data_IF_177587734595
#
_entry.id   IF_177587734595
#
_cell.length_a   1.000
_cell.length_b   1.000
_cell.length_c   1.000
_cell.angle_alpha   90.00
_cell.angle_beta   90.00
_cell.angle_gamma   90.00
#
_symmetry.space_group_name_H-M   'P 1'
#
loop_
_entity.id
_entity.type
_entity.pdbx_description
1 polymer ?
#
# COMPACT_ATOMS: atom_id res chain seq x y z
N UNK A 1 -42.01 20.37 -6.01
CA UNK A 1 -42.15 20.57 -4.47
C UNK A 1 -40.69 19.46 -4.34
N UNK A 2 -39.77 19.92 -3.19
CA UNK A 2 -38.72 19.44 -2.44
C UNK A 2 -38.91 18.20 -2.14
N UNK A 3 -38.48 16.78 -2.97
CA UNK A 3 -38.13 15.36 -1.86
C UNK A 3 -36.52 15.80 -0.83
N UNK A 4 -37.00 15.12 0.34
CA UNK A 4 -36.04 15.04 1.34
C UNK A 4 -35.66 13.62 1.08
N UNK A 5 -35.03 13.06 1.87
CA UNK A 5 -34.34 11.71 1.85
C UNK A 5 -33.98 11.83 3.77
N UNK A 6 -34.19 10.61 4.13
CA UNK A 6 -33.70 10.28 5.53
C UNK A 6 -32.68 8.97 5.07
N UNK A 7 -32.21 8.24 6.39
CA UNK A 7 -31.00 7.43 5.81
C UNK A 7 -31.52 7.02 7.50
N UNK A 8 -31.43 4.78 7.28
CA UNK A 8 -31.81 3.81 8.59
C UNK A 8 -30.22 4.07 8.89
N UNK A 9 -29.21 4.31 8.74
CA UNK A 9 -27.99 4.28 9.43
C UNK A 9 -27.22 5.41 8.69
N UNK A 10 -26.98 6.50 9.86
CA UNK A 10 -26.43 7.62 9.17
C UNK A 10 -24.36 7.44 9.55
N UNK A 11 -24.40 6.43 10.41
CA UNK A 11 -23.02 5.99 10.28
C UNK A 11 -22.59 5.21 8.74
N UNK A 12 -23.73 4.93 8.22
CA UNK A 12 -23.03 4.31 6.95
C UNK A 12 -23.26 5.14 5.52
N UNK A 13 -24.26 6.00 5.61
CA UNK A 13 -24.76 7.21 4.71
C UNK A 13 -25.30 8.19 5.92
N UNK A 14 -24.71 9.20 5.23
CA UNK A 14 -25.47 10.21 6.27
C UNK A 14 -25.60 11.79 4.73
N UNK A 15 -26.61 12.17 5.53
CA UNK A 15 -27.53 13.31 4.85
C UNK A 15 -26.64 14.60 5.17
N UNK A 16 -26.39 14.86 4.08
CA UNK A 16 -25.80 16.45 3.76
C UNK A 16 -26.58 17.25 2.87
N UNK A 17 -26.73 18.67 3.07
CA UNK A 17 -27.23 20.13 2.17
C UNK A 17 -28.86 19.93 2.58
N UNK A 18 -29.19 19.68 3.79
CA UNK A 18 -30.73 19.39 4.27
C UNK A 18 -31.53 18.44 3.74
N UNK A 19 -30.89 17.30 3.72
CA UNK A 19 -31.37 16.10 3.57
C UNK A 19 -31.57 15.93 1.77
N UNK A 20 -31.08 16.54 0.97
CA UNK A 20 -31.02 16.49 -0.35
C UNK A 20 -29.67 15.33 -0.65
N UNK A 21 -28.74 15.66 -0.54
CA UNK A 21 -28.21 15.22 -0.96
C UNK A 21 -27.27 13.34 0.02
N UNK A 22 -26.86 12.39 -0.84
CA UNK A 22 -26.74 10.97 0.28
C UNK A 22 -24.88 11.17 0.21
N UNK A 23 -24.11 11.13 1.26
CA UNK A 23 -22.67 11.10 1.97
C UNK A 23 -22.45 9.69 2.16
N UNK A 24 -21.88 8.60 1.44
CA UNK A 24 -21.36 7.51 2.13
C UNK A 24 -20.02 7.92 2.80
N UNK A 25 -20.54 7.48 4.05
CA UNK A 25 -19.31 7.13 5.15
C UNK A 25 -18.77 6.23 6.28
N UNK A 26 -19.50 5.28 5.80
CA UNK A 26 -19.35 4.06 6.41
C UNK A 26 -19.57 2.82 5.72
N UNK A 27 -18.77 1.73 5.82
CA UNK A 27 -19.07 0.27 4.80
C UNK A 27 -20.67 -0.67 5.67
N UNK A 28 -21.30 -1.08 4.66
CA UNK A 28 -22.79 -1.58 5.59
C UNK A 28 -23.68 -1.60 4.33
N UNK A 29 -24.90 -1.76 4.97
CA UNK A 29 -26.26 -1.35 3.85
C UNK A 29 -27.29 -0.60 4.91
N UNK A 30 -27.96 0.82 4.39
CA UNK A 30 -28.88 1.63 4.40
C UNK A 30 -29.45 1.87 3.47
N UNK A 31 -30.95 1.67 4.38
CA UNK A 31 -32.12 2.14 3.62
C UNK A 31 -32.65 3.70 3.35
N UNK A 32 -32.36 4.03 2.09
CA UNK A 32 -32.89 5.23 1.84
C UNK A 32 -34.26 5.72 2.02
N UNK A 33 -34.85 6.31 2.45
CA UNK A 33 -36.29 6.71 2.28
C UNK A 33 -36.08 8.31 1.79
N UNK A 34 -36.84 7.76 0.15
CA UNK A 34 -37.69 9.51 -0.33
C UNK A 34 -39.03 9.91 -0.05
N UNK A 35 -39.27 11.39 0.52
CA UNK A 35 -40.68 11.65 1.41
C UNK A 35 -40.93 12.96 0.27
N UNK A 36 -42.24 13.40 0.52
CA UNK A 36 -42.61 14.30 -0.21
C UNK A 36 -43.79 15.12 0.48
N UNK A 37 -43.68 15.66 1.15
CA UNK A 37 -44.98 15.96 2.47
C UNK A 37 -46.19 17.01 1.99
N UNK A 38 -45.96 17.44 0.53
CA UNK A 38 -47.43 18.65 0.13
C UNK A 38 -47.31 19.24 0.55
N UNK A 39 -48.21 20.23 0.09
CA UNK A 39 -48.38 21.40 0.18
C UNK A 39 -49.95 22.04 0.44
N UNK A 40 -50.44 23.55 0.09
CA UNK A 40 -51.59 23.53 0.29
C UNK A 40 -52.30 23.25 -0.99
N UNK A 41 -51.79 22.80 -2.44
CA UNK A 41 -52.22 22.00 -2.94
C UNK A 41 -52.01 21.08 -3.88
N UNK A 42 -51.03 20.06 -2.70
CA UNK A 42 -50.82 18.82 -3.51
C UNK A 42 -50.67 18.15 -1.71
N UNK A 43 -51.29 16.77 -2.30
CA UNK A 43 -51.31 15.87 -1.21
C UNK A 43 -49.73 14.92 -0.78
N UNK A 44 -49.51 14.75 0.03
CA UNK A 44 -48.28 14.02 0.70
C UNK A 44 -48.19 12.92 -0.59
N UNK A 45 -47.21 12.80 -1.29
CA UNK A 45 -46.81 11.75 -1.82
C UNK A 45 -46.22 10.38 -0.96
N UNK A 46 -46.71 9.39 -1.58
CA UNK A 46 -46.23 8.09 -0.86
C UNK A 46 -44.50 8.28 -1.18
N UNK A 47 -44.32 7.55 -0.07
CA UNK A 47 -42.98 7.71 0.32
C UNK A 47 -41.92 6.08 -0.64
N UNK A 48 -41.06 6.59 -0.73
CA UNK A 48 -40.38 5.65 -1.63
C UNK A 48 -39.25 4.94 -0.88
N UNK A 49 -38.68 3.90 -1.19
CA UNK A 49 -37.15 3.44 -0.09
C UNK A 49 -36.71 2.60 -1.42
N UNK A 50 -35.04 2.44 -1.02
CA UNK A 50 -34.09 1.82 -1.95
C UNK A 50 -33.12 1.72 -1.27
N UNK A 51 -32.35 0.46 -1.07
CA UNK A 51 -31.15 0.33 -0.61
C UNK A 51 -30.15 0.58 -0.91
N UNK A 52 -29.52 1.27 -0.07
CA UNK A 52 -28.07 2.09 -0.56
C UNK A 52 -27.22 0.56 0.03
N UNK A 53 -26.01 0.00 -0.12
CA UNK A 53 -24.90 -1.10 0.40
C UNK A 53 -24.08 -0.44 -0.14
N UNK A 54 -23.26 0.41 0.55
CA UNK A 54 -21.56 1.17 0.90
C UNK A 54 -20.73 -0.09 0.96
N UNK A 55 -20.01 -0.30 -0.10
CA UNK A 55 -19.20 -1.28 0.10
C UNK A 55 -17.97 -1.06 0.87
N UNK A 56 -17.41 -1.30 1.86
CA UNK A 56 -16.34 -1.55 1.98
C UNK A 56 -15.07 -1.40 1.33
N UNK A 57 -14.88 -0.62 0.29
CA UNK A 57 -13.73 -0.49 -0.33
C UNK A 57 -12.93 -0.22 0.42
N UNK A 58 -12.01 -1.26 1.08
CA UNK A 58 -11.15 -1.30 1.74
C UNK A 58 -9.75 -1.74 0.38
N UNK A 59 -9.27 -0.82 -0.61
CA UNK A 59 -8.19 -0.69 -1.63
C UNK A 59 -7.21 -1.14 -1.22
N UNK A 60 -6.72 -0.10 0.13
CA UNK A 60 -5.67 0.15 0.60
C UNK A 60 -5.35 -0.66 2.13
N UNK A 61 -4.48 -1.50 2.38
CA UNK A 61 -2.91 -1.64 1.48
C UNK A 61 -3.41 -2.50 -0.10
N UNK A 62 -4.12 -3.42 0.27
CA UNK A 62 -4.56 -4.64 -0.75
C UNK A 62 -4.28 -4.04 -2.22
N UNK A 63 -4.16 -3.09 -2.83
CA UNK A 63 -4.41 -2.21 -3.72
C UNK A 63 -2.58 -2.35 -4.48
N UNK A 64 -1.52 -2.71 -3.31
CA UNK A 64 -0.54 -2.85 -3.54
C UNK A 64 -0.29 -3.78 -3.93
N UNK A 65 0.86 -4.11 -5.21
CA UNK A 65 1.32 -5.00 -5.82
C UNK A 65 2.33 -5.62 -4.61
N UNK A 66 2.21 -7.04 -4.32
CA UNK A 66 3.27 -7.52 -3.66
C UNK A 66 2.75 -7.99 -1.89
N UNK A 67 1.86 -7.10 -1.45
CA UNK A 67 1.01 -7.07 0.27
C UNK A 67 1.43 -8.38 0.75
N UNK A 68 2.36 -8.77 1.52
CA UNK A 68 2.38 -10.32 1.98
C UNK A 68 1.86 -10.40 3.56
N UNK A 69 1.84 -9.52 4.37
CA UNK A 69 1.16 -9.00 5.48
C UNK A 69 0.77 -7.55 5.61
N UNK A 70 -0.43 -7.89 6.20
CA UNK A 70 -1.13 -6.47 6.87
C UNK A 70 -1.74 -7.09 7.96
N UNK A 71 -1.14 -6.37 8.73
CA UNK A 71 -1.84 -6.19 10.68
C UNK A 71 -2.42 -5.07 11.15
N UNK A 72 -3.55 -4.68 11.45
CA UNK A 72 -4.20 -3.80 11.64
C UNK A 72 -5.14 -3.87 13.06
N UNK A 73 -4.32 -2.99 14.32
CA UNK A 73 -4.96 -2.82 15.94
C UNK A 73 -5.79 -2.52 15.66
N UNK A 74 -6.53 -2.08 14.42
CA UNK A 74 -8.36 -1.78 14.44
C UNK A 74 -9.36 -2.86 14.44
N UNK A 75 -8.09 -4.21 13.85
CA UNK A 75 -8.99 -5.22 13.46
C UNK A 75 -8.08 -6.56 13.84
N UNK A 76 -7.91 -6.93 15.02
CA UNK A 76 -6.52 -7.98 15.66
C UNK A 76 -7.24 -9.57 14.79
N UNK A 77 -8.35 -9.53 14.92
CA UNK A 77 -9.03 -11.28 14.36
C UNK A 77 -8.40 -11.27 12.51
N UNK A 78 -8.88 -9.99 11.77
CA UNK A 78 -8.53 -10.20 10.83
C UNK A 78 -9.32 -10.26 9.67
N UNK A 79 -10.69 -10.07 10.53
CA UNK A 79 -11.91 -10.28 9.85
C UNK A 79 -12.55 -9.14 8.76
N UNK A 80 -12.04 -8.24 9.15
CA UNK A 80 -12.52 -6.74 8.44
C UNK A 80 -13.81 -5.72 9.37
N UNK A 81 -13.77 -6.37 10.21
CA UNK A 81 -14.58 -5.51 11.39
C UNK A 81 -13.89 -5.09 12.40
N UNK A 82 -14.53 -4.10 13.22
CA UNK A 82 -13.99 -3.51 14.55
C UNK A 82 -14.16 -4.83 15.51
N UNK A 83 -13.10 -4.55 16.82
CA UNK A 83 -13.00 -5.44 17.57
C UNK A 83 -14.13 -5.22 18.33
N UNK A 84 -14.60 -6.69 18.69
CA UNK A 84 -15.61 -6.51 20.32
C UNK A 84 -14.52 -6.79 21.49
N UNK A 85 -15.81 -7.08 22.56
CA UNK A 85 -15.15 -7.59 23.79
C UNK A 85 -15.30 -9.21 23.88
N UNK A 86 -15.47 -9.82 22.80
CA UNK A 86 -15.58 -11.39 22.39
C UNK A 86 -14.27 -12.01 22.32
N UNK A 87 -14.03 -10.78 21.20
CA UNK A 87 -12.55 -11.00 20.45
C UNK A 87 -10.87 -11.04 20.98
N UNK A 88 -11.01 -11.08 22.10
CA UNK A 88 -10.35 -11.16 23.11
C UNK A 88 -10.28 -12.08 24.84
N UNK A 89 -9.01 -12.27 24.89
CA UNK A 89 -8.95 -13.06 26.14
C UNK A 89 -8.19 -11.82 27.35
N UNK A 90 -9.14 -11.91 28.42
CA UNK A 90 -8.46 -10.86 29.57
C UNK A 90 -7.99 -12.08 30.49
N UNK A 91 -6.70 -11.34 30.76
CA UNK A 91 -5.87 -12.19 31.85
C UNK A 91 -5.42 -11.39 32.57
N UNK A 92 -5.79 -11.62 34.17
CA UNK A 92 -4.99 -10.82 35.15
C UNK A 92 -5.52 -9.24 35.06
N UNK A 93 -6.83 -8.67 34.01
CA UNK A 93 -6.94 -7.34 33.68
C UNK A 93 -6.32 -6.53 32.52
N UNK A 94 -5.43 -7.51 31.80
CA UNK A 94 -5.03 -7.14 30.70
C UNK A 94 -5.69 -8.20 29.41
N UNK A 95 -5.86 -7.47 28.71
CA UNK A 95 -6.48 -8.09 27.28
C UNK A 95 -5.28 -8.23 26.63
N UNK A 96 -4.68 -9.64 26.51
CA UNK A 96 -3.45 -10.46 25.84
C UNK A 96 -4.03 -10.61 24.62
N UNK A 97 -2.73 -10.65 23.61
CA UNK A 97 -3.53 -11.36 22.15
C UNK A 97 -2.60 -12.53 21.59
N UNK A 98 -2.85 -13.51 21.40
CA UNK A 98 -2.69 -14.81 20.80
C UNK A 98 -2.47 -14.98 19.81
N UNK A 99 -3.31 -14.31 18.57
CA UNK A 99 -3.09 -13.68 17.63
C UNK A 99 -3.26 -12.77 16.86
N UNK A 100 -2.26 -12.36 16.13
CA UNK A 100 -2.62 -11.01 15.20
C UNK A 100 -2.88 -11.34 13.90
N UNK A 101 -4.12 -11.08 13.04
CA UNK A 101 -4.45 -11.79 12.22
C UNK A 101 -4.08 -11.02 10.66
N UNK A 102 -3.92 -11.70 9.91
CA UNK A 102 -3.47 -10.84 8.67
C UNK A 102 -4.54 -10.61 7.56
N UNK A 103 -4.40 -9.50 7.29
CA UNK A 103 -5.75 -8.89 6.20
C UNK A 103 -5.16 -8.81 5.21
N UNK A 104 -3.99 -9.03 4.61
CA UNK A 104 -3.57 -8.86 2.98
C UNK A 104 -4.10 -10.36 2.28
N UNK A 105 -4.83 -11.33 2.90
CA UNK A 105 -5.02 -11.97 1.97
C UNK A 105 -3.95 -12.93 2.30
N UNK A 106 -3.50 -13.51 2.21
CA UNK A 106 -1.84 -13.80 2.38
C UNK A 106 -1.75 -15.31 3.24
N UNK A 107 -2.85 -14.94 4.48
CA UNK A 107 -2.65 -15.63 5.79
C UNK A 107 -1.46 -16.31 6.31
N UNK A 108 -0.49 -14.60 6.70
CA UNK A 108 0.46 -14.65 7.32
C UNK A 108 0.38 -14.33 8.48
N UNK A 109 -1.06 -14.41 9.03
CA UNK A 109 -1.02 -14.06 10.72
C UNK A 109 0.13 -14.68 11.74
N UNK A 110 0.14 -13.37 12.67
CA UNK A 110 1.21 -13.66 14.01
C UNK A 110 0.44 -14.65 14.80
N UNK A 111 1.24 -15.31 15.74
CA UNK A 111 0.76 -16.49 16.86
C UNK A 111 1.55 -16.07 18.12
N UNK A 112 0.83 -16.26 19.17
CA UNK A 112 1.70 -16.65 20.59
C UNK A 112 1.33 -17.42 21.60
N UNK A 113 1.19 -18.95 21.82
CA UNK A 113 0.90 -19.58 22.40
C UNK A 113 0.86 -18.66 23.78
N UNK A 114 2.30 -18.92 24.24
CA UNK A 114 2.33 -18.25 25.39
C UNK A 114 2.07 -17.33 26.29
N UNK A 115 1.37 -17.02 27.11
CA UNK A 115 0.37 -15.78 27.41
C UNK A 115 1.79 -15.09 28.13
N UNK A 116 2.35 -15.01 28.68
CA UNK A 116 3.15 -14.53 29.58
C UNK A 116 4.36 -13.81 28.59
N UNK A 117 4.19 -14.02 27.58
CA UNK A 117 5.35 -13.21 26.14
C UNK A 117 3.75 -12.53 24.95
N UNK A 118 2.45 -12.70 25.70
CA UNK A 118 1.72 -12.18 24.80
C UNK A 118 1.78 -10.61 24.59
N UNK A 119 1.59 -10.10 23.55
CA UNK A 119 1.53 -8.42 23.41
C UNK A 119 0.09 -7.95 24.34
N UNK A 120 0.04 -7.22 25.01
CA UNK A 120 -1.59 -6.45 25.03
C UNK A 120 -2.19 -5.35 24.48
N UNK A 121 -3.40 -5.70 23.78
CA UNK A 121 -3.93 -5.05 23.28
C UNK A 121 -4.38 -3.86 24.50
N UNK A 122 -4.91 -2.62 24.03
CA UNK A 122 -5.07 -1.55 24.68
C UNK A 122 -5.84 -0.79 23.56
N UNK A 123 -7.01 -0.30 24.31
CA UNK A 123 -7.77 0.10 23.30
C UNK A 123 -8.07 1.81 22.88
N UNK A 124 -6.77 2.29 23.45
CA UNK A 124 -7.15 3.71 23.42
C UNK A 124 -7.61 4.82 23.54
N UNK A 125 -7.40 5.66 23.44
CA UNK A 125 -8.54 7.14 23.12
C UNK A 125 -8.61 7.48 22.27
N UNK A 126 -10.08 8.17 21.93
CA UNK A 126 -10.82 7.85 20.61
C UNK A 126 -10.84 7.02 19.19
N UNK A 127 -10.63 5.85 19.99
CA UNK A 127 -11.07 5.23 18.69
C UNK A 127 -9.43 4.22 18.41
N UNK A 128 -8.84 4.47 18.89
CA UNK A 128 -7.24 5.00 18.16
C UNK A 128 -6.05 3.67 19.26
N UNK A 129 -6.35 2.53 19.07
CA UNK A 129 -5.96 1.22 19.23
C UNK A 129 -4.45 0.74 19.13
N UNK A 130 -3.83 0.02 20.37
CA UNK A 130 -2.20 -0.21 19.58
C UNK A 130 -2.21 -1.76 20.50
N UNK A 131 -1.10 -2.24 19.75
CA UNK A 131 -0.68 -4.11 20.40
C UNK A 131 0.47 -3.29 21.56
N UNK A 132 0.34 -3.55 22.62
CA UNK A 132 1.76 -2.66 23.07
C UNK A 132 2.55 -4.30 23.72
N UNK A 133 4.48 -3.76 23.44
CA UNK A 133 4.95 -4.61 23.75
C UNK A 133 5.62 -4.50 24.56
N UNK A 134 6.05 -5.40 25.80
CA UNK A 134 7.22 -4.18 26.83
C UNK A 134 6.82 -3.71 27.50
N UNK A 135 8.11 -2.80 28.24
CA UNK A 135 7.41 -1.49 29.30
C UNK A 135 6.11 -1.76 30.12
N UNK A 136 6.19 -0.12 30.37
CA UNK A 136 4.77 -0.34 31.65
C UNK A 136 3.52 -0.53 31.52
N UNK A 137 3.02 -0.80 30.11
CA UNK A 137 1.84 -1.64 29.65
C UNK A 137 1.85 -3.04 28.80
N UNK A 138 2.84 -3.82 28.46
CA UNK A 138 3.25 -4.63 27.91
C UNK A 138 3.92 -5.64 28.99
N UNK A 139 3.87 -7.29 27.97
CA UNK A 139 4.45 -8.01 28.36
C UNK A 139 6.17 -8.03 28.12
N UNK A 140 7.12 -7.59 29.52
CA UNK A 140 8.38 -7.85 29.38
C UNK A 140 8.39 -9.44 28.01
N UNK A 141 9.25 -9.07 27.19
CA UNK A 141 9.63 -9.80 26.36
C UNK A 141 8.83 -10.15 25.07
N UNK A 142 7.47 -9.63 24.88
CA UNK A 142 6.19 -9.63 24.39
C UNK A 142 6.69 -10.15 22.73
N UNK A 143 6.16 -10.82 22.34
CA UNK A 143 6.72 -11.60 20.72
C UNK A 143 5.89 -12.00 19.66
N UNK A 144 5.27 -11.99 18.51
CA UNK A 144 4.55 -12.88 17.94
C UNK A 144 5.52 -13.18 16.93
N UNK A 145 5.05 -14.68 16.03
CA UNK A 145 5.66 -15.23 15.09
C UNK A 145 5.02 -15.44 13.90
N UNK A 146 5.23 -15.95 13.21
CA UNK A 146 4.46 -16.13 11.94
C UNK A 146 6.00 -16.97 11.14
N UNK A 147 5.15 -18.08 10.01
CA UNK A 147 6.54 -18.72 9.08
C UNK A 147 7.04 -17.52 7.98
N UNK A 148 7.80 -17.30 7.50
CA UNK A 148 8.52 -16.86 6.76
C UNK A 148 7.68 -17.13 5.34
N UNK A 149 7.31 -16.28 4.36
CA UNK A 149 6.92 -16.22 3.41
C UNK A 149 8.13 -16.61 2.13
N UNK A 150 7.81 -17.19 1.10
CA UNK A 150 8.55 -17.58 0.49
C UNK A 150 9.29 -16.25 -0.33
N UNK A 151 8.27 -15.68 -0.37
CA UNK A 151 8.56 -14.42 -0.93
C UNK A 151 9.51 -12.76 -0.63
N UNK A 152 10.33 -13.44 0.58
CA UNK A 152 10.83 -13.03 1.38
C UNK A 152 12.12 -13.86 1.52
N UNK A 153 11.95 -14.77 0.45
CA UNK A 153 12.90 -15.52 0.80
C UNK A 153 14.37 -15.34 -0.10
N UNK A 154 15.43 -15.81 0.15
CA UNK A 154 17.01 -15.79 -0.87
C UNK A 154 17.15 -14.32 -0.59
N UNK A 155 17.85 -13.86 -1.27
CA UNK A 155 17.95 -12.53 -1.51
C UNK A 155 16.66 -11.03 -2.18
N UNK A 156 15.55 -11.36 -1.87
CA UNK A 156 14.49 -11.11 -2.30
C UNK A 156 13.91 -9.26 -1.97
N UNK A 157 14.03 -8.44 -2.37
CA UNK A 157 13.90 -7.24 -1.64
C UNK A 157 12.56 -7.18 -0.63
N UNK A 158 12.43 -6.36 0.00
CA UNK A 158 11.18 -6.56 0.73
C UNK A 158 11.21 -4.14 0.84
N UNK A 159 9.63 -4.75 1.45
CA UNK A 159 9.76 -3.66 2.10
C UNK A 159 8.97 -3.14 3.57
N UNK A 160 8.92 -3.05 4.42
CA UNK A 160 8.21 -3.00 5.91
C UNK A 160 7.86 -1.46 5.85
N UNK A 161 6.09 -1.34 6.47
CA UNK A 161 6.09 -0.16 6.90
C UNK A 161 5.22 -0.36 8.21
N UNK A 162 5.76 0.78 9.44
CA UNK A 162 4.75 0.52 10.70
C UNK A 162 4.64 1.99 10.91
N UNK A 163 3.38 2.07 11.61
CA UNK A 163 2.72 2.76 12.50
C UNK A 163 2.50 2.43 13.91
N UNK A 164 3.57 3.09 14.60
CA UNK A 164 4.05 2.75 16.14
C UNK A 164 4.38 4.19 16.62
N UNK A 165 5.58 3.51 18.06
CA UNK A 165 6.21 4.13 18.90
C UNK A 165 6.83 3.11 19.79
N UNK A 166 8.42 3.33 19.41
CA UNK A 166 9.24 2.79 20.54
C UNK A 166 9.13 3.59 21.98
N UNK A 167 9.11 3.04 23.04
CA UNK A 167 9.13 3.25 24.66
C UNK A 167 10.38 4.24 24.74
N UNK A 168 11.58 3.77 24.35
CA UNK A 168 12.59 4.35 24.67
C UNK A 168 13.49 3.99 23.42
N UNK A 169 14.61 4.85 23.33
CA UNK A 169 15.72 4.83 22.89
C UNK A 169 16.77 3.53 22.83
N UNK A 170 17.09 2.66 22.34
CA UNK A 170 17.74 1.40 22.39
C UNK A 170 17.77 0.71 21.26
N UNK A 171 17.93 -0.78 21.16
CA UNK A 171 18.61 -1.87 20.70
C UNK A 171 17.31 -2.81 20.57
N UNK A 172 15.37 -2.42 20.71
CA UNK A 172 14.88 -3.16 20.31
C UNK A 172 14.51 -3.34 19.28
N UNK A 173 14.25 -4.39 18.98
CA UNK A 173 13.89 -5.43 17.61
C UNK A 173 12.36 -5.13 16.83
N UNK A 174 12.15 -4.48 15.98
CA UNK A 174 10.67 -3.84 15.72
C UNK A 174 10.29 -5.55 15.33
N UNK A 175 11.05 -5.97 14.34
CA UNK A 175 10.88 -7.53 13.54
C UNK A 175 12.25 -8.12 12.98
N UNK A 176 12.27 -9.36 13.33
CA UNK A 176 13.59 -10.35 12.55
C UNK A 176 12.70 -11.25 11.16
N UNK A 177 13.31 -10.96 10.10
CA UNK A 177 13.21 -11.89 9.05
C UNK A 177 14.44 -13.17 8.77
N UNK A 178 14.24 -14.42 8.78
CA UNK A 178 14.64 -15.48 8.75
C UNK A 178 15.17 -16.05 10.38
N UNK A 179 14.63 -15.44 11.13
CA UNK A 179 14.40 -16.06 12.36
C UNK A 179 14.34 -17.61 12.83
N UNK A 180 15.00 -17.98 13.35
CA UNK A 180 15.47 -19.86 13.24
C UNK A 180 16.06 -20.57 12.24
N UNK A 181 16.75 -20.01 11.64
CA UNK A 181 17.28 -20.20 10.49
C UNK A 181 18.60 -21.21 10.73
N UNK A 182 18.75 -20.75 12.41
CA UNK A 182 20.44 -21.40 12.66
C UNK A 182 21.85 -21.27 11.50
N UNK A 183 21.45 -20.20 10.71
CA UNK A 183 22.82 -20.00 10.02
C UNK A 183 23.14 -18.61 9.81
N UNK A 184 24.32 -18.25 10.72
CA UNK A 184 25.14 -17.07 10.74
C UNK A 184 24.83 -16.28 9.49
N UNK A 185 23.78 -15.19 9.30
CA UNK A 185 24.38 -14.29 7.83
C UNK A 185 22.88 -14.34 6.92
N UNK A 186 21.75 -14.80 7.70
CA UNK A 186 20.32 -15.29 7.19
C UNK A 186 19.42 -14.72 8.11
N UNK A 187 19.72 -13.81 8.92
CA UNK A 187 18.66 -13.09 9.63
C UNK A 187 18.72 -11.49 9.69
N UNK A 188 17.96 -10.69 9.27
CA UNK A 188 17.88 -9.28 9.02
C UNK A 188 17.07 -8.83 10.11
N UNK A 189 17.04 -7.96 10.77
CA UNK A 189 16.18 -7.36 12.35
C UNK A 189 16.31 -5.98 12.06
N UNK A 190 15.18 -5.63 12.09
CA UNK A 190 15.03 -4.32 12.10
C UNK A 190 14.86 -3.48 13.35
N UNK A 191 15.50 -3.05 13.43
CA UNK A 191 16.05 -2.11 15.41
C UNK A 191 15.18 -0.63 15.08
N UNK A 192 14.38 -0.77 16.24
CA UNK A 192 13.50 0.65 16.78
C UNK A 192 14.62 1.94 16.50
N UNK A 193 15.81 2.09 16.47
CA UNK A 193 16.61 3.19 16.24
C UNK A 193 17.09 3.47 15.00
N UNK A 194 15.91 2.85 14.36
CA UNK A 194 15.83 3.04 12.41
C UNK A 194 17.41 2.13 12.00
N UNK A 195 17.98 1.04 12.74
CA UNK A 195 19.06 0.43 12.18
C UNK A 195 18.40 -0.97 11.28
N UNK A 196 19.07 -1.15 10.61
CA UNK A 196 19.23 -3.12 9.76
C UNK A 196 20.41 -3.63 10.67
N UNK A 197 19.96 -4.78 11.54
CA UNK A 197 21.12 -5.22 12.03
C UNK A 197 21.08 -6.71 11.10
N UNK A 198 22.47 -7.34 10.66
CA UNK A 198 22.53 -8.06 10.19
C UNK A 198 23.44 -9.10 10.79
N UNK A 199 23.18 -10.49 11.04
CA UNK A 199 24.05 -11.35 12.13
C UNK A 199 24.90 -10.72 13.25
N UNK A 200 23.88 -9.83 14.14
CA UNK A 200 24.21 -8.86 15.36
C UNK A 200 25.01 -7.98 14.56
N UNK A 201 25.54 -7.32 13.93
CA UNK A 201 25.71 -6.39 13.34
C UNK A 201 25.16 -5.14 13.03
N UNK A 202 25.35 -4.21 14.21
CA UNK A 202 24.07 -3.06 13.70
C UNK A 202 24.42 -1.80 12.77
N UNK A 203 23.97 -1.55 12.12
CA UNK A 203 23.96 -0.32 10.98
C UNK A 203 23.16 0.72 10.90
N UNK A 204 23.13 1.97 11.20
CA UNK A 204 22.41 3.06 12.28
C UNK A 204 22.05 3.84 10.99
N UNK A 205 20.94 4.65 11.21
CA UNK A 205 20.37 5.74 10.20
C UNK A 205 20.06 7.41 11.00
N UNK A 206 20.73 6.78 12.21
CA UNK A 206 20.86 8.07 13.05
C UNK A 206 19.30 8.76 13.62
N UNK A 207 18.49 7.74 13.28
CA UNK A 207 17.21 8.67 13.42
C UNK A 207 15.86 7.18 14.11
N UNK A 208 15.14 7.73 15.56
CA UNK A 208 14.52 6.43 15.76
C UNK A 208 13.06 6.79 16.24
N UNK A 209 12.15 5.50 16.65
CA UNK A 209 11.11 5.92 16.55
C UNK A 209 11.01 6.26 18.10
N UNK A 210 11.27 6.68 18.82
CA UNK A 210 10.91 6.33 20.60
C UNK A 210 10.01 7.73 21.17
N UNK A 211 10.84 9.11 20.22
CA UNK A 211 10.56 10.16 20.95
C UNK A 211 8.78 10.33 20.97
N UNK A 212 8.10 9.94 19.54
CA UNK A 212 6.59 10.24 19.80
C UNK A 212 6.26 8.61 18.71
N UNK A 213 4.75 9.17 18.41
CA UNK A 213 4.06 8.21 17.53
C UNK A 213 4.95 8.76 15.86
N UNK A 214 4.95 7.42 14.91
CA UNK A 214 5.67 7.06 13.77
C UNK A 214 5.51 6.48 13.12
N UNK A 215 5.81 6.62 11.47
CA UNK A 215 5.30 5.89 10.71
C UNK A 215 7.16 5.56 9.83
N UNK A 216 7.18 4.62 10.70
CA UNK A 216 8.64 4.05 9.76
C UNK A 216 8.53 3.14 8.51
N UNK A 217 9.49 3.42 7.64
CA UNK A 217 9.66 2.62 6.07
C UNK A 217 11.02 2.09 6.29
N UNK A 218 11.31 0.52 6.13
CA UNK A 218 12.18 -0.08 5.74
C UNK A 218 12.05 -0.91 4.54
N UNK A 219 12.99 -0.31 3.43
CA UNK A 219 13.05 -1.14 2.04
C UNK A 219 14.74 -1.46 2.01
N UNK A 220 14.29 -2.75 0.94
CA UNK A 220 15.77 -3.27 0.66
C UNK A 220 15.45 -3.74 -0.90
N UNK A 221 16.36 -3.20 -1.99
CA UNK A 221 15.54 -3.95 -3.46
C UNK A 221 16.59 -5.23 -3.09
N UNK A 222 15.37 -5.89 -4.36
CA UNK A 222 16.12 -7.42 -4.33
C UNK A 222 17.66 -7.69 -4.81
N UNK A 223 18.51 -8.50 -4.32
CA UNK A 223 19.83 -8.26 -4.42
C UNK A 223 20.66 -7.33 -3.91
N UNK A 224 20.01 -6.42 -3.66
CA UNK A 224 20.78 -4.87 -2.96
C UNK A 224 21.56 -5.56 -1.97
N UNK A 225 22.75 -4.77 -1.57
CA UNK A 225 23.51 -5.17 -0.29
C UNK A 225 22.96 -4.73 0.57
N UNK A 226 23.19 -5.03 2.13
CA UNK A 226 22.75 -4.66 3.12
C UNK A 226 22.79 -3.26 3.61
N UNK A 227 23.90 -2.93 2.89
CA UNK A 227 24.13 -0.84 2.83
C UNK A 227 23.10 -0.45 2.05
N UNK A 228 23.12 -0.94 1.36
CA UNK A 228 21.74 -0.27 0.09
C UNK A 228 20.30 -0.26 0.94
N UNK A 229 20.34 -0.81 1.96
CA UNK A 229 18.94 -0.50 2.51
C UNK A 229 18.48 0.67 2.91
N UNK A 230 17.04 1.41 3.38
CA UNK A 230 16.72 2.78 3.33
C UNK A 230 15.77 2.68 4.49
N UNK A 231 15.80 3.47 5.25
CA UNK A 231 14.99 3.97 6.55
C UNK A 231 14.41 5.13 6.20
N UNK A 232 13.03 5.34 6.17
CA UNK A 232 12.06 6.56 6.14
C UNK A 232 11.54 6.96 6.89
N UNK A 233 11.72 7.90 7.97
CA UNK A 233 10.98 8.23 9.20
C UNK A 233 9.96 9.49 8.80
N UNK A 234 8.33 9.21 8.83
CA UNK A 234 7.88 10.01 8.79
C UNK A 234 7.89 11.45 7.59
N UNK A 235 7.69 10.38 6.46
CA UNK A 235 8.36 10.81 5.17
C UNK A 235 9.11 11.49 4.76
N UNK A 236 10.55 11.39 5.68
CA UNK A 236 11.84 11.87 5.45
C UNK A 236 13.33 10.89 5.54
N UNK A 237 13.39 10.98 4.43
CA UNK A 237 14.34 9.99 4.30
C UNK A 237 15.31 10.30 5.29
N UNK A 238 16.46 9.07 6.21
CA UNK A 238 17.17 8.96 6.94
C UNK A 238 18.76 9.11 6.09
N UNK A 239 19.81 10.01 5.86
CA UNK A 239 20.69 9.47 5.72
C UNK A 239 21.62 9.13 6.79
N UNK A 240 22.38 7.88 6.76
CA UNK A 240 22.75 6.86 7.76
C UNK A 240 24.58 7.28 8.05
N UNK A 241 24.93 7.35 8.74
CA UNK A 241 26.92 6.83 8.59
C UNK A 241 26.92 5.88 7.97
N UNK A 242 27.50 5.62 7.30
CA UNK A 242 28.20 4.88 5.91
C UNK A 242 27.12 3.56 6.63
N UNK A 243 26.00 3.10 6.16
CA UNK A 243 26.37 1.56 6.41
C UNK A 243 27.07 0.42 5.57
N UNK A 244 27.76 0.61 6.27
CA UNK A 244 29.02 -0.36 5.74
C UNK A 244 28.39 -2.18 5.86
N UNK A 245 28.57 -2.82 4.22
CA UNK A 245 28.36 -3.84 4.72
C UNK A 245 28.24 -4.58 2.32
N UNK A 246 29.09 -4.93 2.14
CA UNK A 246 28.87 -5.71 0.99
C UNK A 246 28.63 -6.69 0.68
N UNK A 247 27.47 -7.18 1.92
CA UNK A 247 26.94 -8.73 1.70
C UNK A 247 25.93 -8.82 1.13
N UNK A 248 25.13 -8.99 0.02
CA UNK A 248 24.01 -9.11 0.06
C UNK A 248 23.31 -10.76 0.86
N UNK A 249 22.11 -9.90 1.70
CA UNK A 249 21.33 -10.90 2.49
C UNK A 249 20.94 -11.74 1.29
N UNK A 250 21.05 -13.13 2.03
CA UNK A 250 20.69 -14.40 1.79
C UNK A 250 19.53 -15.36 2.83
N UNK A 251 17.81 -14.74 2.70
CA UNK A 251 16.89 -15.17 3.70
C UNK A 251 16.66 -16.61 3.24
N UNK A 252 16.62 -17.41 4.48
CA UNK A 252 15.93 -18.73 4.37
C UNK A 252 15.55 -19.14 3.74
N UNK A 253 14.95 -19.99 2.67
CA UNK A 253 14.34 -20.83 1.42
C UNK A 253 13.06 -21.55 2.44
N UNK A 254 13.36 -22.55 3.95
CA UNK A 254 13.11 -23.01 4.43
C UNK A 254 13.25 -23.12 5.64
N UNK A 255 12.47 -22.99 6.75
CA UNK A 255 12.38 -23.20 8.10
C UNK A 255 12.95 -21.82 8.74
N UNK A 256 12.86 -20.62 8.00
CA UNK A 256 12.62 -19.17 9.09
C UNK A 256 11.39 -19.05 9.33
N UNK A 257 11.42 -17.88 9.86
CA UNK A 257 10.10 -17.51 10.11
C UNK A 257 10.30 -15.70 10.35
N UNK A 258 9.23 -15.27 10.82
CA UNK A 258 9.30 -13.89 11.32
C UNK A 258 9.00 -13.83 13.00
N UNK A 259 9.75 -12.86 13.38
CA UNK A 259 9.34 -12.31 14.54
C UNK A 259 9.28 -10.71 14.76
N UNK A 260 8.20 -10.55 15.10
CA UNK A 260 7.22 -8.69 15.51
C UNK A 260 7.78 -9.24 17.26
N UNK A 261 8.16 -7.95 17.76
CA UNK A 261 8.78 -8.12 19.04
C UNK A 261 9.98 -8.00 19.61
N UNK A 262 10.78 -8.98 19.12
CA UNK A 262 11.74 -9.42 19.95
C UNK A 262 12.94 -9.97 18.16
N UNK A 263 14.20 -9.81 18.67
CA UNK A 263 15.28 -10.57 18.06
C UNK A 263 15.27 -12.27 18.27
N UNK A 264 16.07 -13.17 17.08
CA UNK A 264 16.62 -14.26 17.85
C UNK A 264 18.36 -14.32 17.30
N UNK A 265 19.15 -14.55 18.46
CA UNK A 265 20.74 -14.86 17.87
C UNK A 265 20.75 -16.74 17.02
N UNK A 266 21.52 -16.73 17.01
CA UNK A 266 22.03 -17.80 16.29
C UNK A 266 21.42 -18.68 17.05
N UNK A 267 21.63 -19.24 18.33
CA UNK A 267 21.45 -20.27 18.87
C UNK A 267 20.49 -20.40 19.59
N UNK A 268 19.04 -19.53 18.70
CA UNK A 268 17.68 -19.66 19.02
C UNK A 268 17.28 -18.99 20.29
N UNK A 269 18.26 -18.33 21.22
CA UNK A 269 17.30 -17.41 21.73
C UNK A 269 17.08 -16.13 21.50
N UNK A 270 15.93 -15.58 22.55
CA UNK A 270 15.32 -14.20 22.26
C UNK A 270 16.21 -13.31 22.46
N UNK A 271 16.75 -12.41 21.81
CA UNK A 271 16.91 -11.14 21.81
C UNK A 271 16.65 -9.94 21.75
N UNK A 272 17.18 -8.96 22.53
CA UNK A 272 16.93 -7.61 22.07
C UNK A 272 15.23 -7.09 22.04
N UNK A 273 14.34 -7.50 23.37
CA UNK A 273 12.97 -7.43 22.79
C UNK A 273 12.57 -5.71 22.51
N UNK A 274 11.43 -5.72 22.01
CA UNK A 274 10.96 -4.14 21.83
C UNK A 274 10.10 -3.82 22.54
N UNK A 275 10.17 -2.77 23.08
CA UNK A 275 9.16 -2.33 23.82
C UNK A 275 8.51 -0.72 23.22
N UNK A 276 7.56 -0.74 23.06
CA UNK A 276 6.41 0.12 22.35
C UNK A 276 5.24 -0.26 22.14
N UNK A 277 4.73 0.76 21.35
CA UNK A 277 3.06 0.33 20.96
C UNK A 277 3.30 0.31 19.55
N UNK A 278 2.69 -0.82 18.53
CA UNK A 278 2.49 -0.84 17.21
C UNK A 278 1.15 -0.36 17.04
N UNK A 279 0.44 0.10 15.87
CA UNK A 279 -1.02 0.31 15.14
C UNK A 279 -1.36 -0.36 14.05
N UNK A 280 -0.08 -0.27 13.17
CA UNK A 280 -0.09 -1.05 12.37
C UNK A 280 1.20 -1.47 11.38
N UNK A 281 1.02 -2.63 10.85
CA UNK A 281 1.83 -3.14 9.74
C UNK A 281 1.62 -3.73 8.33
N UNK A 282 2.47 -3.41 7.99
CA UNK A 282 2.34 -3.63 6.59
C UNK A 282 3.56 -3.92 5.66
N UNK A 283 3.93 -5.47 5.00
CA UNK A 283 5.04 -5.84 4.83
C UNK A 283 5.10 -6.21 3.18
N UNK A 284 5.94 -5.83 2.71
CA UNK A 284 5.45 -6.23 1.11
C UNK A 284 6.78 -6.94 0.88
N UNK A 285 6.34 -7.60 -0.46
CA UNK A 285 7.57 -8.20 -1.02
C UNK A 285 7.95 -7.89 -2.52
N UNK A 286 9.07 -7.24 -2.34
CA UNK A 286 9.93 -5.90 -2.86
C UNK A 286 10.34 -4.84 -2.69
N UNK A 287 10.98 -4.19 -3.05
CA UNK A 287 10.94 -2.88 -2.87
C UNK A 287 9.99 -1.80 -3.60
N UNK A 288 8.89 -1.50 -2.47
CA UNK A 288 7.69 -0.27 -2.89
C UNK A 288 8.74 0.79 -3.83
N UNK A 289 8.11 1.65 -4.78
CA UNK A 289 8.26 2.75 -5.36
C UNK A 289 8.45 3.74 -4.04
N UNK A 290 8.89 4.97 -4.72
CA UNK A 290 8.71 5.90 -3.63
C UNK A 290 7.51 6.84 -3.59
N UNK A 291 6.53 6.70 -4.59
CA UNK A 291 5.33 7.41 -4.51
C UNK A 291 4.30 5.99 -3.58
N UNK A 292 4.73 4.95 -3.88
CA UNK A 292 3.92 4.07 -3.53
C UNK A 292 4.15 4.13 -2.00
N UNK A 293 5.69 4.35 -1.53
CA UNK A 293 5.82 4.58 0.01
C UNK A 293 5.26 6.04 0.57
N UNK A 294 5.21 6.65 -0.44
CA UNK A 294 4.38 8.02 0.58
C UNK A 294 2.94 7.99 0.40
N UNK A 295 2.17 7.06 -0.62
CA UNK A 295 0.77 6.91 -0.74
C UNK A 295 0.43 6.25 0.40
N UNK A 296 1.42 5.42 1.27
CA UNK A 296 1.47 4.17 2.21
C UNK A 296 1.59 5.26 3.39
N UNK A 297 2.58 5.94 3.28
CA UNK A 297 3.17 6.44 4.63
C UNK A 297 1.90 7.61 4.76
N UNK A 298 0.86 8.30 3.98
CA UNK A 298 0.07 9.26 3.21
C UNK A 298 -1.51 8.42 4.53
N UNK A 299 -1.90 7.46 4.17
CA UNK A 299 -2.72 6.38 4.24
C UNK A 299 -2.92 6.31 5.82
N UNK A 300 -1.27 5.64 6.90
CA UNK A 300 -1.24 5.77 8.01
C UNK A 300 -1.54 6.95 8.75
N UNK A 301 -0.50 7.54 8.21
CA UNK A 301 -0.85 9.48 8.78
C UNK A 301 -2.26 9.79 9.04
N UNK A 302 -3.38 9.55 8.09
CA UNK A 302 -4.79 9.97 7.93
C UNK A 302 -5.30 9.13 8.82
N UNK A 303 -5.38 7.62 8.67
CA UNK A 303 -6.34 6.80 9.33
C UNK A 303 -5.81 6.81 10.94
N UNK A 304 -4.58 6.73 11.42
CA UNK A 304 -4.17 7.40 12.77
C UNK A 304 -3.75 9.10 13.46
N UNK A 305 -4.47 9.58 12.94
CA UNK A 305 -4.45 11.04 12.85
C UNK A 305 -3.25 11.59 13.21
N UNK A 306 -2.20 11.23 12.19
CA UNK A 306 -0.48 11.81 12.35
C UNK A 306 0.14 12.33 11.41
N UNK A 307 -1.26 13.38 10.42
CA UNK A 307 -0.78 13.91 9.16
C UNK A 307 0.69 14.83 9.87
N UNK A 308 0.60 15.63 10.85
CA UNK A 308 1.47 16.76 11.50
C UNK A 308 2.73 16.30 11.38
N UNK A 309 2.86 15.20 11.43
CA UNK A 309 4.21 14.58 11.10
C UNK A 309 4.70 14.26 9.54
N UNK A 310 3.90 14.61 8.71
CA UNK A 310 4.55 14.07 7.13
C UNK A 310 5.75 15.70 6.79
N UNK A 311 6.47 15.70 6.56
CA UNK A 311 7.20 17.34 6.22
C UNK A 311 6.45 17.78 5.31
N UNK A 312 6.32 19.32 4.77
CA UNK A 312 5.56 20.07 4.31
C UNK A 312 5.50 19.91 3.16
N UNK A 313 6.54 19.46 2.05
CA UNK A 313 6.47 18.64 0.96
C UNK A 313 5.58 17.38 0.43
N UNK A 314 5.19 16.68 1.59
CA UNK A 314 4.73 15.00 1.48
C UNK A 314 3.10 15.79 0.30
N UNK A 315 3.27 14.65 -0.31
CA UNK A 315 1.91 15.24 -1.54
C UNK A 315 0.47 14.39 -0.58
N UNK A 316 0.67 13.99 0.26
CA UNK A 316 -0.67 13.35 1.39
C UNK A 316 -0.39 14.17 2.77
N UNK A 317 0.10 15.22 2.72
CA UNK A 317 0.29 15.70 4.34
C UNK A 317 -1.50 16.83 4.20
N UNK A 318 -1.64 17.67 3.22
CA UNK A 318 -3.20 17.83 3.21
C UNK A 318 -4.20 17.58 2.77
N UNK A 319 -4.22 16.41 2.07
CA UNK A 319 -5.22 15.34 1.77
C UNK A 319 -4.57 14.08 1.99
N UNK A 320 -6.25 13.44 2.03
CA UNK A 320 -6.04 12.04 2.41
C UNK A 320 -5.75 11.37 0.70
N UNK A 321 -4.55 10.54 0.90
CA UNK A 321 -4.51 9.40 -0.17
C UNK A 321 -5.82 8.79 -0.64
N UNK A 322 -6.17 9.41 -1.80
CA UNK A 322 -7.23 8.53 -2.46
C UNK A 322 -7.13 7.26 -3.23
N UNK A 323 -7.49 5.92 -3.15
CA UNK A 323 -7.09 4.65 -3.28
C UNK A 323 -8.81 4.16 -4.15
N UNK A 324 -8.32 4.79 -5.18
CA UNK A 324 -9.54 4.92 -6.43
C UNK A 324 -9.74 3.64 -6.73
N UNK A 325 -10.66 2.76 -7.53
CA UNK A 325 -10.87 1.97 -8.61
C UNK A 325 -9.79 1.58 -9.52
N UNK A 326 -9.57 0.22 -9.43
CA UNK A 326 -8.60 -0.26 -10.69
C UNK A 326 -8.72 0.13 -11.98
N UNK A 327 -7.75 0.51 -12.79
CA UNK A 327 -7.82 1.05 -14.08
C UNK A 327 -7.14 0.00 -15.15
N UNK A 328 -7.58 0.17 -16.12
CA UNK A 328 -7.09 -0.73 -17.51
C UNK A 328 -6.66 -0.13 -18.55
N UNK A 329 -5.80 -0.11 -19.40
CA UNK A 329 -5.13 0.64 -20.90
C UNK A 329 -6.46 -0.11 -21.60
N UNK A 330 -7.61 0.06 -22.56
CA UNK A 330 -7.49 -0.41 -23.91
C UNK A 330 -6.77 0.49 -24.63
N UNK A 331 -6.01 -0.57 -25.25
CA UNK A 331 -4.93 -0.03 -26.43
C UNK A 331 -5.45 -0.58 -27.53
N UNK A 332 -5.60 0.76 -28.69
CA UNK A 332 -6.24 0.44 -30.05
C UNK A 332 -5.09 1.24 -30.80
N UNK A 333 -5.48 1.38 -32.25
CA UNK A 333 -5.35 2.66 -32.54
C UNK A 333 -5.99 2.61 -34.51
N UNK A 334 -7.02 3.40 -34.09
CA UNK A 334 -7.76 2.91 -35.33
C UNK A 334 -7.97 3.85 -36.50
N UNK A 335 -6.56 5.09 -36.40
CA UNK A 335 -6.64 6.15 -37.28
C UNK A 335 -5.13 5.22 -37.83
N UNK A 336 -4.71 3.71 -37.59
CA UNK A 336 -3.69 3.40 -38.37
C UNK A 336 -3.49 2.05 -39.08
N UNK A 337 -3.04 2.55 -40.32
CA UNK A 337 -3.08 1.07 -40.70
C UNK A 337 -2.66 -0.07 -40.08
N UNK A 338 -2.71 -1.52 -40.60
CA UNK A 338 -2.13 -2.29 -39.94
C UNK A 338 -1.70 -2.70 -41.09
N UNK A 339 0.16 -3.74 -41.14
CA UNK A 339 0.90 -3.91 -41.75
C UNK A 339 0.54 -5.08 -42.58
N UNK A 340 0.22 -5.02 -44.14
CA UNK A 340 -0.09 -6.06 -44.95
C UNK A 340 1.02 -7.51 -44.17
N UNK A 341 1.80 -7.36 -43.85
CA UNK A 341 3.42 -8.42 -43.72
C UNK A 341 3.47 -8.91 -42.62
N UNK A 342 2.55 -8.66 -41.55
CA UNK A 342 2.62 -8.05 -40.19
C UNK A 342 1.21 -7.98 -39.73
N UNK A 343 0.14 -8.64 -39.42
CA UNK A 343 -1.05 -7.99 -38.55
C UNK A 343 -0.88 -7.58 -37.68
N UNK A 344 0.34 -7.96 -36.56
CA UNK A 344 0.35 -7.46 -35.23
C UNK A 344 1.05 -5.80 -35.16
N UNK A 345 1.41 -5.41 -36.22
CA UNK A 345 2.03 -3.73 -36.23
C UNK A 345 1.08 -3.14 -36.77
N UNK A 346 1.15 -2.10 -36.51
CA UNK A 346 0.20 -0.71 -37.08
C UNK A 346 1.54 -0.01 -37.62
N UNK A 347 0.64 0.59 -39.04
CA UNK A 347 1.64 1.22 -39.79
C UNK A 347 1.16 2.81 -40.01
N UNK A 348 2.27 3.90 -39.81
CA UNK A 348 2.27 5.13 -40.50
C UNK A 348 3.32 5.73 -41.11
N UNK A 349 3.31 7.34 -41.96
CA UNK A 349 4.04 7.80 -42.67
C UNK A 349 4.89 8.73 -42.38
N UNK A 350 6.29 8.67 -42.27
CA UNK A 350 6.80 10.24 -42.05
C UNK A 350 6.08 11.34 -41.93
N UNK A 351 5.42 11.49 -43.14
CA UNK A 351 4.62 12.34 -43.86
C UNK A 351 3.11 12.93 -43.02
N UNK A 352 2.88 11.88 -41.89
CA UNK A 352 1.75 11.96 -41.26
C UNK A 352 1.74 12.76 -40.09
N UNK A 353 0.69 13.89 -39.76
CA UNK A 353 1.03 14.46 -38.58
C UNK A 353 1.18 14.08 -37.56
N UNK A 354 1.57 15.06 -36.51
CA UNK A 354 1.26 14.24 -34.52
C UNK A 354 -0.24 13.80 -34.71
N UNK A 355 -0.06 12.71 -33.81
CA UNK A 355 -1.48 11.90 -33.47
C UNK A 355 -1.57 11.07 -32.18
N UNK A 356 -2.65 10.99 -31.59
CA UNK A 356 -2.74 9.91 -30.76
C UNK A 356 -3.16 8.70 -31.25
N UNK A 357 -3.20 7.18 -29.97
CA UNK A 357 -3.24 6.34 -30.31
C UNK A 357 -5.17 6.67 -30.26
N UNK A 358 -5.91 6.42 -31.52
CA UNK A 358 -7.40 6.92 -31.38
C UNK A 358 -8.13 5.40 -30.86
N UNK A 359 -9.20 5.57 -30.38
CA UNK A 359 -9.54 4.37 -29.55
C UNK A 359 -9.00 3.48 -28.37
N UNK A 360 -7.89 4.14 -27.70
CA UNK A 360 -7.01 4.12 -26.86
C UNK A 360 -7.93 5.29 -25.34
N UNK A 361 -8.15 4.15 -24.52
CA UNK A 361 -8.41 4.60 -23.27
C UNK A 361 -8.15 4.14 -22.17
N UNK A 362 -7.78 4.83 -21.42
CA UNK A 362 -8.03 4.51 -19.55
C UNK A 362 -9.25 4.44 -19.03
N UNK A 363 -9.43 3.38 -18.65
CA UNK A 363 -10.89 3.14 -17.90
C UNK A 363 -11.35 4.43 -16.90
N UNK A 364 -10.52 5.00 -16.55
CA UNK A 364 -10.58 6.17 -15.22
C UNK A 364 -11.08 7.37 -16.27
N UNK A 365 -10.85 7.49 -17.41
CA UNK A 365 -10.74 8.89 -18.31
C UNK A 365 -9.89 9.53 -18.49
N UNK A 366 -8.77 8.91 -17.83
CA UNK A 366 -7.37 9.82 -17.20
C UNK A 366 -6.65 9.53 -19.00
N UNK A 367 -5.54 11.14 -18.96
CA UNK A 367 -5.23 10.76 -20.01
C UNK A 367 -3.69 10.01 -19.90
N UNK A 368 -4.17 9.49 -21.12
CA UNK A 368 -2.80 8.85 -21.58
C UNK A 368 -1.15 9.22 -21.85
N UNK A 369 -0.38 8.17 -20.75
CA UNK A 369 1.01 8.75 -21.74
C UNK A 369 1.75 7.94 -22.53
N UNK A 370 3.04 8.47 -23.72
CA UNK A 370 3.22 7.60 -24.59
C UNK A 370 4.34 7.83 -24.37
N UNK A 371 5.42 6.91 -24.50
CA UNK A 371 6.79 6.64 -24.37
C UNK A 371 7.42 5.57 -25.86
N UNK A 372 8.57 6.14 -26.30
CA UNK A 372 8.84 5.27 -27.48
C UNK A 372 10.06 4.58 -27.12
N UNK A 373 10.60 2.97 -27.62
CA UNK A 373 11.85 2.77 -27.18
C UNK A 373 13.21 3.17 -28.22
N UNK A 374 12.80 4.43 -29.49
CA UNK A 374 13.48 4.64 -29.96
C UNK A 374 13.01 6.49 -30.35
N UNK A 375 12.88 7.43 -29.81
CA UNK A 375 13.31 8.43 -29.97
C UNK A 375 13.59 8.96 -31.12
N UNK A 376 14.78 8.63 -32.17
CA UNK A 376 14.89 8.94 -33.35
C UNK A 376 14.15 8.72 -34.29
N UNK A 377 12.98 7.53 -34.19
CA UNK A 377 12.38 7.17 -35.08
C UNK A 377 10.82 7.77 -34.61
N UNK A 378 10.61 7.70 -33.80
CA UNK A 378 8.89 8.49 -33.22
C UNK A 378 9.47 9.09 -31.90
N UNK A 379 9.17 10.64 -31.87
CA UNK A 379 9.12 11.13 -30.67
C UNK A 379 7.73 11.32 -30.22
N UNK A 380 8.22 12.17 -29.31
CA UNK A 380 6.39 12.21 -28.17
C UNK A 380 6.44 14.13 -27.65
N UNK A 381 5.88 14.79 -28.25
CA UNK A 381 6.04 15.80 -28.32
C UNK A 381 4.44 16.75 -28.30
N UNK A 382 4.16 17.38 -26.95
CA UNK A 382 3.38 17.66 -26.18
C UNK A 382 1.84 16.82 -26.47
N UNK A 383 2.38 15.45 -25.97
CA UNK A 383 1.57 14.14 -25.56
C UNK A 383 1.10 13.66 -26.82
N UNK A 384 1.93 13.88 -27.78
CA UNK A 384 1.63 13.04 -29.39
C UNK A 384 2.96 12.66 -29.31
N UNK A 385 2.27 11.61 -30.90
CA UNK A 385 3.59 10.92 -31.05
C UNK A 385 3.85 11.68 -32.84
N UNK A 386 4.93 11.51 -32.79
CA UNK A 386 5.62 12.32 -33.90
C UNK A 386 6.29 11.67 -34.90
N UNK A 387 6.02 10.75 -36.34
CA UNK A 387 7.17 10.37 -37.01
C UNK A 387 7.69 10.95 -37.21
N UNK A 388 9.43 10.43 -37.73
CA UNK A 388 10.61 11.30 -37.67
C UNK A 388 11.10 10.49 -38.94
N UNK A 389 11.43 9.01 -38.74
CA UNK A 389 12.27 8.13 -39.53
C UNK A 389 11.55 7.21 -40.21
N UNK A 390 11.96 6.72 -40.99
CA UNK A 390 11.42 5.37 -41.54
C UNK A 390 11.80 4.07 -40.68
N UNK A 391 11.08 2.68 -40.23
CA UNK A 391 11.65 2.08 -38.91
C UNK A 391 10.37 1.42 -38.22
N UNK A 392 11.02 0.45 -37.38
CA UNK A 392 10.14 -0.09 -36.23
C UNK A 392 10.05 0.90 -35.01
N UNK A 393 9.58 0.79 -34.00
CA UNK A 393 9.36 1.72 -32.96
C UNK A 393 8.54 0.63 -31.89
N UNK A 394 8.84 0.65 -30.73
CA UNK A 394 7.74 0.00 -29.72
C UNK A 394 7.62 1.43 -28.93
N UNK A 395 6.07 1.20 -28.97
CA UNK A 395 5.42 2.14 -28.28
C UNK A 395 4.62 1.93 -27.06
N UNK A 396 4.87 2.27 -25.73
CA UNK A 396 4.23 1.96 -24.31
C UNK A 396 3.26 3.10 -24.05
N UNK A 397 2.40 2.50 -23.72
CA UNK A 397 1.33 3.41 -23.33
C UNK A 397 0.71 2.97 -21.38
N UNK A 398 0.95 4.14 -20.82
CA UNK A 398 0.93 4.21 -19.31
C UNK A 398 -0.31 4.92 -19.01
N UNK A 399 -0.59 4.99 -17.77
CA UNK A 399 -1.45 6.05 -17.47
C UNK A 399 -1.21 5.60 -15.68
N UNK A 400 -0.32 6.60 -15.05
CA UNK A 400 0.09 6.70 -13.76
C UNK A 400 -0.73 6.56 -12.83
N UNK A 401 -2.16 6.71 -13.16
CA UNK A 401 -3.17 7.13 -12.27
C UNK A 401 -3.22 8.57 -11.76
N UNK A 402 -3.99 8.53 -10.57
CA UNK A 402 -3.91 10.04 -9.86
C UNK A 402 -4.48 9.85 -8.32
N UNK A 403 -4.97 10.69 -7.45
CA UNK A 403 -5.34 10.43 -6.07
C UNK A 403 -6.88 9.72 -6.26
N UNK A 404 -7.35 9.09 -7.90
CA UNK A 404 -8.66 8.31 -7.80
C UNK A 404 -8.42 6.80 -7.75
N UNK A 405 -7.24 6.84 -9.01
CA UNK A 405 -6.95 5.90 -9.48
C UNK A 405 -5.72 5.19 -9.41
N UNK A 406 -5.33 3.90 -9.19
CA UNK A 406 -3.96 3.30 -9.14
C UNK A 406 -3.38 3.54 -10.73
N UNK A 407 -2.37 3.17 -10.99
CA UNK A 407 -1.46 2.99 -12.39
C UNK A 407 -1.92 1.79 -12.94
N UNK A 408 -2.38 2.14 -14.02
CA UNK A 408 -2.69 0.85 -15.05
C UNK A 408 -1.73 0.30 -15.39
N UNK A 409 -1.45 -1.12 -15.57
CA UNK A 409 -0.58 -2.06 -16.60
C UNK A 409 -0.57 -1.29 -17.51
N UNK A 410 1.00 -1.19 -17.87
CA UNK A 410 1.65 -0.81 -19.30
C UNK A 410 0.82 -1.41 -20.42
N UNK A 411 0.98 -0.78 -21.31
CA UNK A 411 -0.02 -1.63 -23.09
C UNK A 411 1.09 -1.12 -23.73
N UNK A 412 1.61 -2.08 -24.96
CA UNK A 412 2.62 -1.70 -25.71
C UNK A 412 2.01 -2.09 -27.17
N UNK A 413 2.29 -1.38 -28.44
CA UNK A 413 1.81 -1.46 -29.46
C UNK A 413 3.49 -1.49 -30.41
N UNK A 414 3.14 -2.19 -31.35
CA UNK A 414 4.82 -1.54 -32.65
C UNK A 414 4.07 -1.06 -33.42
N UNK A 415 4.89 -0.23 -33.84
CA UNK A 415 4.33 0.58 -35.51
C UNK A 415 5.58 0.55 -36.07
N UNK A 416 5.40 0.53 -37.53
CA UNK A 416 6.04 0.55 -38.40
C UNK A 416 6.36 2.12 -39.19
N UNK A 417 7.01 2.77 -39.45
CA UNK A 417 6.98 4.28 -40.20
C UNK A 417 7.27 3.83 -41.19
N UNK A 418 6.80 4.27 -42.39
CA UNK A 418 6.81 4.29 -43.63
C UNK A 418 7.51 5.26 -44.08
N UNK A 419 8.67 5.68 -45.22
CA UNK A 419 9.44 6.41 -45.79
C UNK A 419 8.49 7.36 -46.65
N UNK A 420 6.83 6.33 -47.25
CA UNK A 420 6.05 7.11 -48.44
C UNK A 420 4.76 6.86 -47.71
N UNK A 421 3.70 7.19 -47.91
CA UNK A 421 2.33 7.06 -47.95
C UNK A 421 1.94 5.79 -48.81
N UNK A 422 1.04 4.67 -48.30
CA UNK A 422 0.49 3.91 -49.23
C UNK A 422 -0.46 4.40 -50.25
N UNK A 423 -0.36 4.43 -51.39
CA UNK A 423 -1.53 4.61 -52.00
C UNK A 423 -2.05 3.22 -52.80
N UNK A 424 -3.61 3.87 -52.76
CA UNK A 424 -4.84 2.81 -53.22
C UNK A 424 -5.58 2.98 -54.49
N UNK A 425 -4.96 2.46 -55.68
CA UNK A 425 -6.31 3.30 -56.78
C UNK A 425 -7.40 2.20 -56.64
N UNK A 426 -8.31 2.72 -56.71
CA UNK A 426 -10.36 2.76 -56.86
C UNK A 426 -10.38 2.95 -58.35
N UNK A 427 -10.23 1.66 -59.20
CA UNK A 427 -11.51 1.55 -59.82
C UNK A 427 -13.18 1.56 -60.21
#
# INVERSE_FOLDING_TARGET
LTVTYSSSNTNIVALVSGATRLNPVGAGTATITASQPGNAGFNPAQSKTFTVTVSQNSPYPNSFSGLTMWLDAKDINGDGLSESASDFLSIGGKTQISSWGDRSGSSNSLGQANTSLQPVYLPGSAGQPVLAFGGSQGNNGAYMSANMPSSLSGSNGFTLIVAGQAASAGQGRFMTLGANAGTAGQVIGLVQNGSFDFNNGSNGFGANMHSAAAIGVFRRATGAEYGQSEFILNGTAQIGSAVSGSTVPNLPTSGGGILFGSGRAANGNLTNPFAGQIKEVMLFAGALDDFAVQRAEGYLAWKWGSQSLLPNGHPFKSSRPVFGGTQTITLAATNLGTDPSDNSKKITSIFDPDFVLEGSYATSGLPLVYTTSNPSIMSVVSGKLRPLTAGEVTVTVTQPGNSNYSAAVAKTMVIKILAKRPQTITF
#
